data_IF_667736561504
#
_entry.id   IF_667736561504
#
_cell.length_a   1.000
_cell.length_b   1.000
_cell.length_c   1.000
_cell.angle_alpha   90.00
_cell.angle_beta   90.00
_cell.angle_gamma   90.00
#
_symmetry.space_group_name_H-M   'P 1'
#
loop_
_entity.id
_entity.type
_entity.pdbx_description
1 polymer ?
#
# COMPACT_ATOMS: atom_id res chain seq x y z
N UNK A 1 30.21 -1.34 39.09
CA UNK A 1 29.78 -2.25 38.98
C UNK A 1 28.85 -2.33 37.84
N UNK A 2 28.82 -2.77 36.74
CA UNK A 2 27.77 -2.67 35.93
C UNK A 2 26.54 -1.85 35.57
N UNK A 3 26.19 -0.76 34.91
CA UNK A 3 25.02 -0.20 34.55
C UNK A 3 24.89 -1.16 33.03
N UNK A 4 24.57 -2.45 32.72
CA UNK A 4 24.21 -3.11 31.60
C UNK A 4 23.60 -1.99 31.02
N UNK A 5 24.07 -1.20 30.03
CA UNK A 5 23.33 -0.95 28.61
C UNK A 5 22.90 -2.08 28.16
N UNK A 6 21.61 -2.07 28.31
CA UNK A 6 20.73 -2.64 27.25
C UNK A 6 21.03 -2.14 25.46
N UNK A 7 22.05 -3.41 24.76
CA UNK A 7 21.92 -3.24 23.87
C UNK A 7 20.64 -2.40 23.18
N UNK A 8 20.56 -1.20 22.34
CA UNK A 8 19.63 -1.16 21.36
C UNK A 8 19.52 -2.45 20.50
N UNK A 9 18.42 -2.85 20.91
CA UNK A 9 18.19 -4.44 20.40
C UNK A 9 18.16 -4.36 18.52
N UNK A 10 19.62 -4.45 17.98
CA UNK A 10 20.18 -4.41 16.53
C UNK A 10 19.25 -5.85 16.27
N UNK A 11 17.85 -5.46 16.04
CA UNK A 11 17.16 -6.73 15.16
C UNK A 11 18.01 -7.03 13.92
N UNK A 12 18.29 -8.30 13.80
CA UNK A 12 19.25 -9.27 12.69
C UNK A 12 18.31 -8.86 11.67
N UNK A 13 19.07 -8.51 10.46
CA UNK A 13 18.48 -8.00 9.23
C UNK A 13 17.30 -9.45 8.77
N UNK A 14 18.41 -10.83 9.53
CA UNK A 14 16.82 -11.83 9.19
C UNK A 14 16.04 -11.85 9.97
N UNK A 15 15.54 -11.30 11.57
CA UNK A 15 14.72 -11.16 12.04
C UNK A 15 13.76 -9.63 11.46
N UNK A 16 14.22 -8.95 11.12
CA UNK A 16 13.59 -8.19 10.19
C UNK A 16 12.69 -8.58 8.73
N UNK A 17 13.68 -9.91 8.34
CA UNK A 17 12.52 -10.40 7.52
C UNK A 17 11.85 -11.38 7.22
N UNK A 18 11.81 -11.79 8.99
CA UNK A 18 10.92 -12.93 9.68
C UNK A 18 9.88 -12.08 9.75
N UNK A 19 9.85 -10.47 10.11
CA UNK A 19 8.31 -9.65 10.41
C UNK A 19 8.12 -9.08 8.90
N UNK A 20 8.35 -9.18 7.99
CA UNK A 20 8.15 -9.00 6.52
C UNK A 20 7.41 -10.17 6.21
N UNK A 21 7.74 -11.49 6.79
CA UNK A 21 7.38 -12.23 6.42
C UNK A 21 5.86 -12.63 6.53
N UNK A 22 5.72 -12.48 7.92
CA UNK A 22 4.60 -13.00 8.74
C UNK A 22 3.55 -11.31 8.16
N UNK A 23 4.09 -10.30 8.29
CA UNK A 23 3.33 -9.02 7.55
C UNK A 23 2.32 -9.71 6.19
N UNK A 24 3.33 -9.76 5.09
CA UNK A 24 3.02 -10.20 3.79
C UNK A 24 2.06 -11.50 4.29
N UNK A 25 1.91 -12.58 4.71
CA UNK A 25 0.89 -13.64 4.88
C UNK A 25 -0.10 -12.74 5.67
N UNK A 26 -0.03 -11.89 6.25
CA UNK A 26 -1.52 -11.18 7.33
C UNK A 26 -2.21 -10.74 5.87
N UNK A 27 -1.11 -9.81 5.57
CA UNK A 27 -1.80 -8.93 3.79
C UNK A 27 -2.22 -10.25 3.02
N UNK A 28 -1.78 -11.16 2.82
CA UNK A 28 -2.33 -12.06 1.62
C UNK A 28 -3.53 -12.66 2.13
N UNK A 29 -3.90 -12.90 3.73
CA UNK A 29 -5.17 -13.31 3.97
C UNK A 29 -6.09 -12.47 4.29
N UNK A 30 -5.81 -11.45 4.32
CA UNK A 30 -6.77 -10.24 4.71
C UNK A 30 -7.09 -9.71 3.41
N UNK A 31 -6.29 -9.47 2.10
CA UNK A 31 -6.71 -8.97 0.84
C UNK A 31 -7.72 -10.87 -0.05
N UNK A 32 -6.89 -11.48 0.65
CA UNK A 32 -8.02 -12.96 0.01
C UNK A 32 -9.65 -12.83 0.67
N UNK A 33 -9.61 -12.69 2.10
CA UNK A 33 -10.62 -12.87 2.67
C UNK A 33 -11.28 -11.76 1.88
N UNK A 34 -11.04 -10.14 2.12
CA UNK A 34 -11.63 -9.07 1.39
C UNK A 34 -12.35 -9.15 -0.11
N UNK A 35 -11.67 -9.59 -1.00
CA UNK A 35 -11.86 -9.72 -2.12
C UNK A 35 -13.43 -11.50 -1.96
N UNK A 36 -13.25 -12.21 -1.53
CA UNK A 36 -14.02 -13.14 -1.18
C UNK A 36 -15.41 -12.48 -0.68
N UNK A 37 -15.65 -11.82 0.24
CA UNK A 37 -16.35 -10.95 1.12
C UNK A 37 -16.99 -10.46 0.30
N UNK A 38 -15.95 -9.21 -0.81
CA UNK A 38 -16.25 -8.38 -2.18
C UNK A 38 -17.00 -8.76 -3.16
N UNK A 39 -16.57 -10.03 -3.52
CA UNK A 39 -17.30 -10.83 -4.43
C UNK A 39 -18.47 -12.15 -4.12
N UNK A 40 -18.80 -12.54 -3.18
CA UNK A 40 -19.24 -13.24 -2.67
C UNK A 40 -20.43 -13.03 -2.00
N UNK A 41 -20.40 -11.87 -1.21
CA UNK A 41 -21.56 -11.12 -0.28
C UNK A 41 -21.70 -9.98 -0.94
N UNK A 42 -21.38 -9.06 -0.87
CA UNK A 42 -21.19 -8.10 -1.85
C UNK A 42 -21.72 -7.77 -3.01
N UNK A 43 -21.49 -8.74 -3.76
CA UNK A 43 -21.73 -8.82 -5.21
C UNK A 43 -21.18 -7.52 -5.73
N UNK A 44 -19.53 -7.05 -5.82
CA UNK A 44 -19.38 -5.85 -6.19
C UNK A 44 -18.20 -6.47 -7.87
N UNK A 45 -18.50 -5.86 -8.46
CA UNK A 45 -18.61 -6.17 -9.97
C UNK A 45 -16.41 -5.90 -9.77
N UNK A 46 -15.78 -6.42 -9.46
CA UNK A 46 -14.44 -6.36 -9.47
C UNK A 46 -13.73 -6.97 -10.51
N UNK A 47 -12.34 -6.84 -10.80
CA UNK A 47 -11.40 -7.65 -11.92
C UNK A 47 -10.55 -8.56 -11.07
N UNK A 48 -11.72 -9.40 -10.61
CA UNK A 48 -11.38 -11.07 -9.95
C UNK A 48 -9.66 -11.59 -10.62
N UNK A 49 -10.10 -11.85 -11.33
CA UNK A 49 -8.67 -12.70 -12.16
C UNK A 49 -7.88 -11.62 -12.35
N UNK A 50 -7.42 -10.43 -12.01
CA UNK A 50 -6.41 -9.52 -12.08
C UNK A 50 -5.97 -9.76 -10.32
N UNK A 51 -6.77 -9.52 -9.38
CA UNK A 51 -6.87 -9.51 -8.03
C UNK A 51 -5.97 -11.05 -7.53
N UNK A 52 -6.71 -12.03 -8.20
CA UNK A 52 -6.12 -12.95 -7.67
C UNK A 52 -4.73 -13.23 -8.26
N UNK A 53 -4.36 -12.85 -9.73
CA UNK A 53 -3.38 -13.19 -10.32
C UNK A 53 -2.10 -12.61 -9.35
N UNK A 54 -2.86 -10.75 -9.21
CA UNK A 54 -2.08 -9.94 -7.82
C UNK A 54 -1.41 -10.65 -6.93
N UNK A 55 -2.33 -11.26 -6.05
CA UNK A 55 -2.25 -11.99 -4.77
C UNK A 55 -1.02 -13.64 -5.21
N UNK A 56 -1.50 -13.88 -6.17
CA UNK A 56 -0.53 -15.21 -6.54
C UNK A 56 0.90 -14.74 -6.50
N UNK A 57 0.74 -13.46 -6.97
CA UNK A 57 2.41 -13.23 -7.65
C UNK A 57 2.96 -12.52 -5.96
N UNK A 58 2.31 -12.29 -4.93
CA UNK A 58 2.70 -11.90 -3.74
C UNK A 58 2.58 -13.62 -2.80
N UNK A 59 2.20 -14.29 -3.48
CA UNK A 59 2.21 -15.11 -2.67
C UNK A 59 3.51 -15.90 -3.03
N UNK A 60 4.24 -16.16 -4.24
CA UNK A 60 5.37 -16.38 -4.91
C UNK A 60 6.48 -16.03 -4.28
N UNK A 61 6.36 -14.67 -4.34
CA UNK A 61 7.31 -13.65 -3.59
C UNK A 61 7.52 -14.01 -1.93
N UNK A 62 6.26 -14.49 -1.47
CA UNK A 62 6.20 -15.06 0.06
C UNK A 62 7.17 -16.45 -0.25
N UNK A 63 6.59 -17.05 -0.90
CA UNK A 63 7.16 -18.65 -1.48
C UNK A 63 8.97 -18.29 -1.04
N UNK A 64 9.26 -17.54 -2.39
CA UNK A 64 10.66 -17.23 -1.69
C UNK A 64 11.54 -16.79 -0.81
N UNK A 65 10.88 -15.50 -0.36
CA UNK A 65 11.24 -15.22 1.67
C UNK A 65 11.26 -16.35 2.18
N UNK A 66 10.36 -17.57 1.86
CA UNK A 66 10.17 -18.70 3.25
C UNK A 66 11.36 -19.51 3.18
N UNK A 67 11.79 -19.71 1.54
CA UNK A 67 12.53 -20.64 1.10
C UNK A 67 13.90 -20.02 1.78
N UNK A 68 14.19 -18.46 1.62
CA UNK A 68 15.08 -17.31 1.85
C UNK A 68 15.24 -17.25 3.43
N UNK A 69 14.38 -17.41 4.13
CA UNK A 69 14.82 -17.35 5.63
C UNK A 69 14.82 -18.73 6.31
N UNK A 70 15.25 -20.08 5.57
CA UNK A 70 15.89 -21.37 5.62
C UNK A 70 17.40 -21.69 5.69
N UNK A 71 17.66 -20.38 4.80
CA UNK A 71 19.49 -20.26 4.24
C UNK A 71 20.17 -19.16 5.56
N UNK A 72 21.12 -20.13 5.59
CA UNK A 72 22.54 -18.92 6.49
C UNK A 72 22.95 -18.26 5.86
N UNK A 73 22.70 -18.45 4.75
CA UNK A 73 23.68 -16.98 3.88
C UNK A 73 23.35 -15.61 4.66
N UNK A 74 24.18 -14.19 4.80
CA UNK A 74 23.70 -13.01 5.52
C UNK A 74 22.24 -12.47 4.60
N UNK A 75 21.51 -11.70 5.56
CA UNK A 75 20.51 -10.96 4.51
C UNK A 75 21.12 -9.59 4.62
N UNK A 76 20.64 -8.45 3.56
CA UNK A 76 21.32 -7.55 3.10
C UNK A 76 20.31 -6.66 3.06
N UNK A 77 20.54 -5.48 3.38
CA UNK A 77 19.38 -4.00 3.63
C UNK A 77 18.56 -3.93 2.18
N UNK A 78 19.53 -4.20 0.99
CA UNK A 78 18.93 -4.08 -0.51
C UNK A 78 17.88 -5.07 -0.23
N UNK A 79 18.00 -6.11 -0.01
CA UNK A 79 16.86 -7.47 -0.09
C UNK A 79 15.93 -7.31 0.90
N UNK A 80 16.17 -6.74 1.82
CA UNK A 80 14.60 -6.28 2.52
C UNK A 80 14.07 -5.36 2.30
N UNK A 81 14.10 -3.90 1.31
CA UNK A 81 14.23 -2.79 1.31
C UNK A 81 13.41 -3.34 -0.68
N UNK A 82 14.35 -4.30 -1.43
CA UNK A 82 13.48 -4.83 -2.71
C UNK A 82 12.33 -5.80 -2.56
N UNK A 83 12.00 -6.20 -0.96
CA UNK A 83 11.00 -7.32 -0.80
C UNK A 83 9.62 -5.89 -0.59
N UNK A 84 10.32 -4.96 0.19
CA UNK A 84 9.00 -3.95 0.51
C UNK A 84 8.64 -3.11 -0.73
N UNK A 85 9.37 -2.83 -1.63
CA UNK A 85 9.26 -2.41 -2.54
C UNK A 85 8.15 -3.00 -3.94
N UNK A 86 8.49 -4.08 -4.03
CA UNK A 86 7.42 -5.36 -4.42
C UNK A 86 5.85 -5.00 -3.65
N UNK A 87 6.12 -5.41 -2.44
CA UNK A 87 4.82 -5.48 -2.29
C UNK A 87 3.96 -4.13 -2.01
N UNK A 88 5.07 -2.82 -1.92
CA UNK A 88 4.57 -1.92 -2.63
C UNK A 88 3.87 -1.53 -4.27
N UNK A 89 4.60 -2.08 -4.92
CA UNK A 89 4.07 -2.51 -6.20
C UNK A 89 2.65 -3.38 -6.61
N UNK A 90 2.60 -4.15 -5.35
CA UNK A 90 1.33 -5.29 -5.24
C UNK A 90 0.24 -4.37 -5.09
N UNK A 91 0.33 -3.45 -3.87
CA UNK A 91 -0.69 -2.37 -3.31
C UNK A 91 -0.69 -1.89 -4.54
N UNK A 92 0.34 -1.38 -5.24
CA UNK A 92 -0.57 -0.17 -6.08
C UNK A 92 -1.29 -0.95 -7.10
N UNK A 93 -1.14 -2.02 -7.36
CA UNK A 93 -2.21 -2.97 -8.13
C UNK A 93 -3.16 -3.45 -7.75
N UNK A 94 -3.48 -3.71 -6.64
CA UNK A 94 -4.28 -3.84 -6.15
C UNK A 94 -5.24 -2.57 -5.89
N UNK A 95 -4.83 -1.38 -5.47
CA UNK A 95 -5.32 0.31 -5.57
C UNK A 95 -6.00 0.17 -7.10
N UNK A 96 -5.09 0.02 -7.97
CA UNK A 96 -5.74 0.39 -9.47
C UNK A 96 -6.55 -0.56 -9.81
N UNK A 97 -6.87 -2.02 -9.20
CA UNK A 97 -7.80 -2.90 -9.37
C UNK A 97 -9.22 -2.86 -8.94
N UNK A 98 -9.31 -1.68 -8.13
CA UNK A 98 -10.08 -1.25 -6.84
C UNK A 98 -10.30 0.25 -6.88
N UNK A 99 -10.16 1.15 -7.82
CA UNK A 99 -10.89 2.10 -8.07
C UNK A 99 -9.40 3.50 -7.72
N UNK A 100 -8.41 3.12 -7.56
CA UNK A 100 -7.54 3.68 -7.48
C UNK A 100 -6.92 4.65 -6.18
N UNK A 101 -6.63 6.04 -6.89
CA UNK A 101 -6.63 7.12 -5.90
C UNK A 101 -7.84 7.69 -5.08
N UNK A 102 -9.08 7.24 -5.31
CA UNK A 102 -10.40 7.28 -4.59
C UNK A 102 -10.79 5.99 -3.37
N UNK A 103 -9.78 5.07 -3.56
CA UNK A 103 -10.21 3.81 -2.28
C UNK A 103 -9.85 4.39 -1.10
N UNK A 104 -10.62 3.97 -0.50
CA UNK A 104 -10.61 4.43 0.99
C UNK A 104 -9.33 3.68 1.51
N UNK A 105 -8.83 2.61 1.12
CA UNK A 105 -7.44 1.58 1.36
C UNK A 105 -5.82 2.76 1.27
N UNK A 106 -6.29 3.58 0.32
CA UNK A 106 -5.45 4.70 -0.47
C UNK A 106 -3.83 4.82 0.84
N UNK A 107 -4.46 4.90 2.17
CA UNK A 107 -3.58 5.30 3.32
C UNK A 107 -2.62 4.37 3.66
N UNK A 108 -2.83 2.87 3.06
CA UNK A 108 -1.90 1.69 3.36
C UNK A 108 -0.59 2.15 2.72
N UNK A 109 0.13 3.15 2.32
CA UNK A 109 0.98 2.89 1.33
C UNK A 109 2.15 3.67 2.69
N UNK A 110 1.50 4.30 3.63
CA UNK A 110 2.22 4.60 4.84
C UNK A 110 2.85 3.97 5.69
N UNK A 111 2.42 2.34 5.65
CA UNK A 111 2.74 1.32 6.12
C UNK A 111 3.97 1.07 5.73
N UNK A 112 4.18 0.57 4.53
CA UNK A 112 5.54 0.25 4.03
C UNK A 112 6.71 1.62 4.07
N UNK A 113 6.17 2.73 4.22
CA UNK A 113 7.13 3.84 4.55
C UNK A 113 7.52 4.01 5.72
N UNK A 114 6.45 3.62 6.94
CA UNK A 114 6.94 3.44 8.15
C UNK A 114 8.19 2.52 8.48
N UNK A 115 7.38 0.84 7.83
CA UNK A 115 8.05 -0.25 8.14
C UNK A 115 9.29 -0.09 7.47
N UNK A 116 9.55 0.62 6.62
CA UNK A 116 11.12 0.91 6.07
C UNK A 116 11.42 1.72 7.01
N UNK A 117 10.88 2.82 6.81
CA UNK A 117 11.37 3.92 8.11
C UNK A 117 12.61 3.03 10.13
N UNK A 118 11.68 1.82 9.89
CA UNK A 118 11.68 1.02 11.64
C UNK A 118 13.00 0.32 11.22
N UNK A 119 12.67 -0.19 9.91
CA UNK A 119 13.66 -1.54 9.54
C UNK A 119 14.92 -1.00 9.22
N UNK A 120 15.00 0.09 7.89
CA UNK A 120 16.09 0.43 7.36
C UNK A 120 17.01 1.57 7.49
N UNK A 121 18.03 2.16 7.35
CA UNK A 121 18.58 3.60 7.04
C UNK A 121 18.14 4.53 6.39
N UNK A 122 17.77 5.58 7.27
CA UNK A 122 17.02 6.30 7.13
C UNK A 122 17.20 6.82 5.35
N UNK A 123 18.15 6.40 4.49
CA UNK A 123 18.27 6.83 3.16
C UNK A 123 17.43 6.21 2.10
N UNK A 124 16.63 4.70 2.61
CA UNK A 124 15.77 3.91 1.78
C UNK A 124 14.39 4.32 2.61
N UNK A 125 14.32 4.92 3.80
CA UNK A 125 13.15 5.91 3.68
C UNK A 125 12.77 6.51 2.63
N UNK A 126 13.32 7.94 2.49
CA UNK A 126 13.64 8.33 1.20
C UNK A 126 12.89 8.12 -0.18
N UNK A 127 14.03 6.40 -0.32
CA UNK A 127 13.23 6.20 -1.45
C UNK A 127 12.06 5.41 -1.46
N UNK A 128 11.44 4.98 -0.45
CA UNK A 128 10.21 4.39 -0.50
C UNK A 128 9.15 5.97 -0.38
N UNK A 129 9.37 6.60 0.21
CA UNK A 129 8.74 7.74 -0.17
C UNK A 129 8.62 8.68 -1.73
N UNK A 130 9.72 8.40 -2.19
CA UNK A 130 9.46 8.66 -3.64
C UNK A 130 8.52 7.36 -3.95
N UNK A 131 8.98 6.81 -4.58
CA UNK A 131 8.34 5.53 -4.89
C UNK A 131 7.14 5.34 -4.71
N UNK A 132 6.51 5.22 -3.41
CA UNK A 132 5.10 5.59 -3.06
C UNK A 132 4.06 6.67 -3.53
N UNK A 133 4.95 7.88 -3.85
CA UNK A 133 4.80 9.05 -3.72
C UNK A 133 4.52 9.43 -5.14
N UNK A 134 5.45 8.30 -6.11
CA UNK A 134 5.10 8.21 -7.26
C UNK A 134 4.33 7.29 -7.91
N UNK A 135 4.17 6.32 -6.86
CA UNK A 135 2.56 5.27 -7.33
C UNK A 135 1.64 5.87 -7.13
N UNK A 136 1.42 6.73 -5.78
CA UNK A 136 -0.02 7.18 -6.00
C UNK A 136 0.15 8.53 -6.75
N UNK A 137 0.18 9.16 -7.58
CA UNK A 137 0.01 10.26 -8.06
C UNK A 137 -0.03 9.18 -9.52
N UNK A 138 0.42 8.29 -10.04
CA UNK A 138 -0.29 7.31 -10.77
C UNK A 138 -1.43 6.84 -10.74
N UNK A 139 -1.46 6.69 -9.61
CA UNK A 139 -3.37 5.95 -9.14
C UNK A 139 -4.64 6.93 -9.60
N UNK A 140 -4.26 8.59 -9.43
CA UNK A 140 -4.89 9.51 -9.72
C UNK A 140 -5.55 9.43 -10.85
N UNK A 141 -4.69 9.77 -12.21
CA UNK A 141 -5.55 9.67 -13.56
C UNK A 141 -5.56 8.27 -14.24
N UNK A 142 -4.65 7.30 -13.39
CA UNK A 142 -4.82 5.49 -14.11
C UNK A 142 -5.55 4.84 -12.69
N UNK A 143 -7.08 4.62 -13.13
CA UNK A 143 -7.41 3.12 -12.47
C UNK A 143 -8.30 2.46 -13.55
N UNK A 144 -8.42 1.45 -13.11
CA UNK A 144 -9.15 0.36 -13.85
C UNK A 144 -10.80 1.02 -13.19
N UNK A 145 -11.40 1.34 -13.92
CA UNK A 145 -12.79 2.05 -14.02
C UNK A 145 -13.63 0.60 -13.17
N UNK A 146 -14.06 0.53 -12.36
CA UNK A 146 -15.07 -0.18 -11.65
C UNK A 146 -16.04 -0.09 -12.68
N UNK A 147 -17.06 -1.32 -13.68
CA UNK A 147 -17.99 -0.83 -14.28
C UNK A 147 -18.78 -0.59 -13.34
N UNK A 148 -19.62 0.38 -13.69
CA UNK A 148 -20.71 1.53 -12.97
C UNK A 148 -21.58 -0.23 -13.06
N UNK A 149 -22.17 -0.75 -11.62
CA UNK A 149 -23.25 -0.89 -11.36
C UNK A 149 -24.29 -0.37 -12.36
N UNK A 150 -24.75 -0.84 -13.27
CA UNK A 150 -26.13 -0.09 -13.86
C UNK A 150 -26.87 0.03 -12.76
N UNK A 151 -27.21 1.18 -12.58
CA UNK A 151 -28.18 1.78 -11.41
C UNK A 151 -29.40 1.11 -12.40
N UNK A 152 -30.44 0.47 -11.61
CA UNK A 152 -31.61 0.21 -12.08
C UNK A 152 -32.23 1.93 -11.87
N UNK A 153 -32.71 2.44 -13.06
CA UNK A 153 -33.27 3.40 -13.34
C UNK A 153 -34.43 4.02 -12.54
N UNK A 154 -33.74 5.01 -11.34
CA UNK A 154 -34.88 5.62 -10.39
C UNK A 154 -35.44 6.83 -11.34
N UNK A 155 -35.87 7.24 -12.74
CA UNK A 155 -36.54 8.31 -13.20
C UNK A 155 -36.70 9.53 -12.39
N UNK A 156 -35.65 10.71 -12.52
CA UNK A 156 -35.79 11.98 -11.49
C UNK A 156 -35.65 13.16 -12.18
N UNK A 157 -36.85 13.20 -12.81
CA UNK A 157 -37.38 14.93 -13.70
C UNK A 157 -36.40 15.70 -13.66
N UNK A 158 -35.53 15.87 -14.67
CA UNK A 158 -35.27 17.44 -15.21
C UNK A 158 -34.78 18.62 -14.01
N UNK A 159 -33.74 18.63 -13.57
CA UNK A 159 -33.17 20.13 -13.38
C UNK A 159 -32.06 19.99 -13.93
N UNK A 160 -31.72 21.24 -14.11
CA UNK A 160 -30.43 21.58 -15.33
C UNK A 160 -29.19 21.07 -14.38
N UNK A 161 -29.07 19.97 -15.84
CA UNK A 161 -27.86 19.27 -15.15
C UNK A 161 -26.02 19.86 -14.73
N UNK A 162 -26.15 20.78 -15.61
CA UNK A 162 -24.96 21.64 -15.95
C UNK A 162 -24.32 22.09 -14.79
N UNK A 163 -25.04 22.96 -13.42
CA UNK A 163 -24.53 23.47 -12.30
C UNK A 163 -24.65 22.87 -10.91
N UNK A 164 -25.10 21.06 -11.39
CA UNK A 164 -24.85 20.66 -10.20
C UNK A 164 -23.51 19.65 -10.16
N UNK A 165 -23.66 19.14 -11.32
CA UNK A 165 -22.75 17.66 -12.20
C UNK A 165 -20.87 18.93 -11.69
N UNK A 166 -20.98 19.79 -12.27
CA UNK A 166 -19.01 21.06 -12.05
C UNK A 166 -19.49 21.36 -10.71
N UNK A 167 -20.14 21.00 -9.69
CA UNK A 167 -19.61 21.34 -7.80
C UNK A 167 -19.68 19.85 -7.75
N UNK A 168 -19.86 18.71 -7.60
CA UNK A 168 -19.67 17.59 -7.21
C UNK A 168 -18.42 17.23 -7.83
N UNK A 169 -17.78 17.11 -9.22
CA UNK A 169 -16.92 16.94 -9.65
C UNK A 169 -16.04 18.04 -9.17
N UNK A 170 -15.69 18.63 -9.18
CA UNK A 170 -14.40 20.02 -8.04
C UNK A 170 -14.80 19.12 -6.66
N UNK A 171 -15.38 19.29 -6.00
CA UNK A 171 -15.19 18.67 -4.40
C UNK A 171 -14.83 17.55 -4.29
N UNK A 172 -14.62 16.24 -5.29
CA UNK A 172 -14.41 14.95 -5.58
C UNK A 172 -12.94 15.46 -5.76
N UNK A 173 -12.72 16.17 -6.97
CA UNK A 173 -10.82 16.27 -7.08
C UNK A 173 -10.43 17.02 -6.06
N UNK A 174 -10.85 17.93 -4.95
CA UNK A 174 -10.30 18.43 -3.81
C UNK A 174 -10.38 17.31 -2.93
N UNK A 175 -11.23 16.50 -2.84
CA UNK A 175 -10.88 16.05 -1.96
C UNK A 175 -9.58 14.38 -1.83
N UNK A 176 -9.95 13.96 -3.83
CA UNK A 176 -8.61 13.12 -3.91
C UNK A 176 -7.30 14.08 -3.73
N UNK A 177 -7.12 15.53 -3.77
CA UNK A 177 -6.17 16.60 -3.73
C UNK A 177 -5.54 15.99 -2.01
N UNK A 178 -6.76 16.32 -1.42
CA UNK A 178 -6.42 16.54 -0.03
C UNK A 178 -5.90 15.04 0.42
N UNK A 179 -6.38 14.19 -0.16
CA UNK A 179 -5.89 12.89 0.55
C UNK A 179 -4.56 12.46 0.17
N UNK A 180 -4.26 12.88 -0.85
CA UNK A 180 -2.66 12.67 -1.69
C UNK A 180 -1.18 13.67 -0.96
N UNK A 181 -1.93 14.87 -1.15
CA UNK A 181 -1.18 15.55 -0.08
C UNK A 181 -1.19 15.60 1.17
N UNK A 182 -2.20 15.02 1.74
CA UNK A 182 -1.80 14.44 3.02
C UNK A 182 -1.21 13.21 3.33
N UNK A 183 -1.03 12.56 2.47
CA UNK A 183 -0.20 11.55 2.17
C UNK A 183 1.59 11.07 2.08
N UNK A 184 1.62 12.51 0.95
CA UNK A 184 2.89 13.02 1.03
C UNK A 184 3.32 13.47 1.90
N UNK A 185 3.05 14.50 2.76
CA UNK A 185 3.00 15.40 3.75
C UNK A 185 3.24 14.28 5.25
N UNK A 186 2.63 13.36 5.53
CA UNK A 186 2.50 11.86 6.23
C UNK A 186 3.98 11.01 6.01
N UNK A 187 4.33 11.02 4.54
CA UNK A 187 5.28 10.31 4.46
C UNK A 187 6.68 10.94 4.48
N UNK A 188 6.87 12.14 4.17
CA UNK A 188 7.74 13.03 4.23
C UNK A 188 8.08 13.50 5.95
N UNK A 189 6.99 13.50 6.61
CA UNK A 189 7.16 13.31 8.13
C UNK A 189 7.90 12.13 8.33
N UNK A 190 7.22 11.07 8.75
CA UNK A 190 7.99 10.05 8.84
C UNK A 190 9.53 9.50 8.32
N UNK A 191 9.72 9.98 7.10
CA UNK A 191 10.89 9.95 6.55
C UNK A 191 12.15 11.20 7.10
N UNK A 192 11.49 11.98 7.57
CA UNK A 192 12.17 13.52 8.23
C UNK A 192 12.34 12.73 9.94
N UNK A 193 11.87 12.42 10.53
CA UNK A 193 11.68 12.00 11.93
C UNK A 193 12.69 10.51 11.71
N UNK A 194 12.06 9.80 10.73
CA UNK A 194 13.41 8.46 10.17
C UNK A 194 15.06 9.18 10.60
N UNK A 195 15.13 10.48 9.93
CA UNK A 195 16.40 11.27 9.59
C UNK A 195 17.02 11.01 11.52
N UNK A 196 15.71 11.98 12.09
CA UNK A 196 15.99 12.38 13.10
C UNK A 196 16.75 11.97 14.31
N UNK A 197 15.88 10.39 14.58
CA UNK A 197 16.00 9.59 15.59
C UNK A 197 17.24 8.57 15.25
N UNK A 198 17.82 8.79 14.08
CA UNK A 198 19.00 8.01 13.21
C UNK A 198 20.46 8.71 13.97
N UNK A 199 20.61 9.90 13.93
CA UNK A 199 21.19 11.15 14.63
C UNK A 199 21.49 11.22 16.20
#
# INVERSE_FOLDING_TARGET
MLINFIPKAEISAKENLEWLFILRNLMIGGESLLLLISVDFLKIPLHQDALWLTISAIGTVNLYTWIRLQTDTPVTEMEIFSQLAIDVFAIAALLYLTGGATNPFTWIFLLPVILTAIILPHTYTWYMVILTTTLYTFLIPYHASLTPIEPHMMDMMAMSPEAHIMQDEEFFNFHIFGMWFGFVCGAGLVAFFALEVSN
#
